data_IF_209684524641
#
_entry.id   IF_209684524641
#
_cell.length_a   1.000
_cell.length_b   1.000
_cell.length_c   1.000
_cell.angle_alpha   90.00
_cell.angle_beta   90.00
_cell.angle_gamma   90.00
#
_symmetry.space_group_name_H-M   'P 1'
#
loop_
_entity.id
_entity.type
_entity.pdbx_description
1 polymer ?
#
# COMPACT_ATOMS: atom_id res chain seq x y z
N UNK A 1 29.41 25.21 54.96
CA UNK A 1 28.24 26.25 55.09
C UNK A 1 27.19 25.84 53.91
N UNK A 2 27.77 25.36 52.87
CA UNK A 2 27.05 24.85 51.70
C UNK A 2 26.02 24.75 51.68
N UNK A 3 25.93 25.33 49.90
CA UNK A 3 24.56 26.03 49.14
C UNK A 3 24.66 25.56 47.47
N UNK A 4 24.73 24.26 47.81
CA UNK A 4 23.86 23.41 47.00
C UNK A 4 24.07 23.40 45.30
N UNK A 5 25.07 22.53 45.00
CA UNK A 5 24.79 21.73 43.68
C UNK A 5 23.20 22.11 43.34
N UNK A 6 22.78 21.91 42.10
CA UNK A 6 21.63 21.85 41.74
C UNK A 6 21.53 22.01 40.29
N UNK A 7 21.99 21.05 39.67
CA UNK A 7 21.64 20.27 37.96
C UNK A 7 20.17 20.10 37.84
N UNK A 8 19.55 21.42 37.21
CA UNK A 8 18.49 20.70 36.56
C UNK A 8 18.47 19.97 35.88
N UNK A 9 17.61 18.48 36.04
CA UNK A 9 17.72 17.84 34.58
C UNK A 9 16.57 18.09 34.11
N UNK A 10 16.51 18.89 32.95
CA UNK A 10 15.35 18.81 32.07
C UNK A 10 14.73 17.69 31.38
N UNK A 11 13.97 16.82 31.87
CA UNK A 11 13.88 15.56 31.23
C UNK A 11 12.32 16.37 30.35
N UNK A 12 13.08 15.72 29.29
CA UNK A 12 12.46 16.19 27.73
C UNK A 12 11.40 14.68 27.44
N UNK A 13 10.41 14.94 28.04
CA UNK A 13 9.21 13.65 28.19
C UNK A 13 8.86 14.53 26.40
N UNK A 14 9.55 13.70 25.40
CA UNK A 14 9.17 13.69 24.10
C UNK A 14 7.56 12.57 24.12
N UNK A 15 6.35 13.29 23.99
CA UNK A 15 4.86 12.88 24.09
C UNK A 15 5.07 12.01 22.52
N UNK A 16 5.51 10.51 22.18
CA UNK A 16 5.12 10.07 20.84
C UNK A 16 3.88 10.14 20.80
N UNK A 17 3.55 11.42 19.87
CA UNK A 17 1.92 11.21 19.15
C UNK A 17 1.97 10.30 18.19
N UNK A 18 0.83 9.18 18.42
CA UNK A 18 1.21 7.52 17.44
C UNK A 18 0.34 8.96 15.59
N UNK A 19 1.57 8.42 15.22
CA UNK A 19 1.00 8.44 13.74
C UNK A 19 -0.70 7.96 13.46
N UNK A 20 -1.50 9.10 13.72
CA UNK A 20 -2.98 8.37 12.46
C UNK A 20 -2.76 7.92 11.60
N UNK A 21 -3.42 6.90 10.97
CA UNK A 21 -2.59 6.04 9.96
C UNK A 21 -3.51 5.01 9.51
N UNK A 22 -3.88 4.83 8.35
CA UNK A 22 -4.53 3.52 7.61
C UNK A 22 -3.25 2.56 7.58
N UNK A 23 -3.60 0.63 8.03
CA UNK A 23 -2.59 -0.16 8.13
C UNK A 23 -3.42 -0.89 6.64
N UNK A 24 -2.87 -1.33 5.18
CA UNK A 24 -3.31 -1.81 4.73
C UNK A 24 -2.45 -3.23 4.57
N UNK A 25 -3.37 -4.10 4.93
CA UNK A 25 -2.57 -5.75 4.45
C UNK A 25 -2.83 -6.51 3.36
N UNK A 26 -2.24 -6.14 2.04
CA UNK A 26 -2.19 -6.69 1.08
C UNK A 26 -1.93 -8.47 1.53
N UNK A 27 -2.81 -9.16 1.04
CA UNK A 27 -2.83 -10.78 1.18
C UNK A 27 -2.87 -11.30 -0.48
N UNK A 28 -2.39 -12.23 -0.76
CA UNK A 28 -2.37 -12.84 -2.19
C UNK A 28 -3.16 -14.66 -1.38
N UNK A 29 -4.25 -14.29 -2.21
CA UNK A 29 -5.18 -15.86 -2.13
C UNK A 29 -5.09 -16.48 -3.24
N UNK A 30 -4.52 -16.35 -4.45
CA UNK A 30 -4.42 -16.66 -5.67
C UNK A 30 -3.24 -18.22 -5.70
N UNK A 31 -3.41 -19.00 -6.58
CA UNK A 31 -2.86 -19.95 -7.14
C UNK A 31 -1.17 -19.94 -7.38
N UNK A 32 -0.82 -18.25 -7.26
CA UNK A 32 0.08 -18.45 -8.26
C UNK A 32 0.87 -16.97 -7.59
N UNK A 33 2.13 -16.70 -7.70
CA UNK A 33 2.66 -15.59 -7.50
C UNK A 33 1.53 -14.07 -8.11
N UNK A 34 1.84 -12.95 -7.46
CA UNK A 34 1.50 -11.90 -8.00
C UNK A 34 2.42 -10.82 -7.69
N UNK A 35 2.73 -9.77 -8.14
CA UNK A 35 3.84 -8.07 -8.02
C UNK A 35 2.67 -7.30 -7.58
N UNK A 36 2.09 -7.18 -6.76
CA UNK A 36 1.52 -5.46 -5.92
C UNK A 36 2.38 -4.74 -6.87
N UNK A 37 1.60 -3.21 -7.01
CA UNK A 37 2.20 -2.09 -6.98
C UNK A 37 1.07 -1.08 -6.39
N UNK A 38 1.94 0.29 -6.21
CA UNK A 38 0.94 1.02 -5.60
C UNK A 38 1.39 2.26 -6.49
N UNK A 39 0.51 3.16 -6.72
CA UNK A 39 0.81 4.36 -7.22
C UNK A 39 -0.60 5.37 -5.66
N UNK A 40 -0.04 6.74 -5.18
CA UNK A 40 -0.86 7.36 -4.50
C UNK A 40 -0.17 8.73 -4.23
N UNK A 41 -1.14 9.85 -4.02
CA UNK A 41 -0.62 11.28 -3.98
C UNK A 41 0.88 11.62 -2.71
N UNK A 42 1.51 10.62 -2.18
CA UNK A 42 2.81 10.63 -1.74
C UNK A 42 3.33 8.90 -2.01
N UNK A 43 4.23 8.76 -2.04
CA UNK A 43 4.96 7.37 -2.02
C UNK A 43 4.87 6.91 -0.77
N UNK A 44 4.33 5.53 -0.62
CA UNK A 44 4.31 4.82 1.05
C UNK A 44 6.01 3.94 1.31
N UNK A 45 6.21 3.54 1.86
CA UNK A 45 7.40 2.04 1.99
C UNK A 45 8.31 1.60 0.73
N UNK A 46 6.74 1.14 -0.07
CA UNK A 46 7.02 0.58 -1.29
C UNK A 46 5.85 1.36 -2.43
N UNK A 47 6.54 0.85 -3.61
CA UNK A 47 5.54 1.11 -4.82
C UNK A 47 5.45 0.20 -5.41
N UNK A 48 6.01 -1.10 -5.40
CA UNK A 48 5.71 -2.41 -6.15
C UNK A 48 6.54 -3.20 -5.23
N UNK A 49 6.06 -4.96 -5.23
CA UNK A 49 6.59 -5.95 -4.81
C UNK A 49 6.38 -7.65 -5.16
N UNK A 50 6.82 -8.34 -4.60
CA UNK A 50 6.63 -9.78 -4.78
C UNK A 50 5.87 -10.22 -3.96
N UNK A 51 4.70 -10.86 -4.08
CA UNK A 51 3.92 -11.77 -2.67
C UNK A 51 3.53 -12.99 -3.55
N UNK A 52 4.27 -13.74 -2.82
CA UNK A 52 4.19 -15.83 -3.33
C UNK A 52 2.64 -15.94 -2.99
N UNK A 53 2.17 -17.28 -3.03
CA UNK A 53 0.95 -17.36 -2.76
C UNK A 53 0.83 -17.85 -1.27
N UNK A 54 -0.45 -17.59 -0.71
CA UNK A 54 -0.43 -17.51 0.24
C UNK A 54 0.10 -16.16 1.63
N UNK A 55 0.88 -15.62 0.46
CA UNK A 55 2.12 -14.75 1.56
C UNK A 55 1.03 -13.41 1.69
N UNK A 56 1.22 -12.29 2.66
CA UNK A 56 0.90 -11.12 3.19
C UNK A 56 1.40 -9.84 3.43
N UNK A 57 1.59 -9.20 2.99
CA UNK A 57 2.74 -7.78 3.39
C UNK A 57 2.04 -6.64 4.08
N UNK A 58 2.23 -5.95 5.03
CA UNK A 58 1.43 -4.76 5.64
C UNK A 58 2.31 -3.33 5.39
N UNK A 59 1.33 -2.48 4.91
CA UNK A 59 1.77 -1.11 4.43
C UNK A 59 1.34 -0.10 5.05
N UNK A 60 2.04 1.28 5.59
CA UNK A 60 1.37 1.99 6.56
C UNK A 60 1.02 3.41 4.92
N UNK A 61 -0.12 3.77 5.46
CA UNK A 61 -0.31 5.06 4.76
C UNK A 61 -0.75 5.84 5.79
N UNK A 62 -0.13 7.36 5.34
CA UNK A 62 -0.40 8.22 5.85
C UNK A 62 -2.17 8.83 6.32
N UNK A 63 -1.81 10.16 6.96
CA UNK A 63 -3.76 10.37 6.60
C UNK A 63 -3.83 11.34 5.72
N UNK A 64 -5.11 11.31 4.78
CA UNK A 64 -4.85 12.16 3.42
C UNK A 64 -4.57 11.81 2.36
N UNK A 65 -3.55 10.32 2.53
CA UNK A 65 -3.50 9.71 1.62
C UNK A 65 -4.40 9.60 0.81
N UNK A 66 -4.16 9.14 -0.82
CA UNK A 66 -5.25 8.63 -2.35
C UNK A 66 -4.14 8.18 -2.82
N UNK A 67 -4.45 6.90 -3.51
CA UNK A 67 -4.03 6.00 -4.18
C UNK A 67 -4.26 4.82 -4.43
N UNK A 68 -4.05 4.47 -4.81
CA UNK A 68 -4.80 2.79 -5.41
C UNK A 68 -3.40 1.53 -5.71
N UNK A 69 -3.90 0.61 -5.27
CA UNK A 69 -3.22 -0.59 -5.51
C UNK A 69 -3.62 -2.07 -6.77
N UNK A 70 -3.10 -2.15 -7.23
CA UNK A 70 -3.33 -3.63 -8.41
C UNK A 70 -2.32 -4.89 -8.14
N UNK A 71 -2.50 -5.68 -8.43
CA UNK A 71 -1.84 -7.43 -8.95
C UNK A 71 -1.35 -7.13 -10.39
N UNK A 72 0.22 -7.40 -10.42
CA UNK A 72 0.77 -8.09 -11.94
C UNK A 72 0.64 -9.06 -11.73
N UNK A 73 0.59 -9.84 -12.73
CA UNK A 73 0.83 -11.45 -12.78
C UNK A 73 1.67 -11.43 -14.15
N UNK A 74 2.34 -13.00 -14.24
CA UNK A 74 3.32 -13.38 -15.33
C UNK A 74 4.39 -12.28 -15.72
N UNK A 75 4.81 -12.10 -14.02
CA UNK A 75 6.00 -11.30 -14.40
C UNK A 75 7.38 -12.05 -14.07
N UNK A 76 8.58 -11.48 -15.36
CA UNK A 76 9.33 -12.21 -15.52
C UNK A 76 10.89 -11.16 -15.55
N UNK A 77 11.46 -11.70 -14.84
CA UNK A 77 12.92 -11.03 -14.94
C UNK A 77 13.94 -11.52 -16.47
N UNK A 78 14.08 -10.94 -16.37
CA UNK A 78 15.33 -10.76 -17.72
C UNK A 78 16.81 -11.59 -17.21
N UNK A 79 17.40 -11.93 -17.45
CA UNK A 79 18.09 -12.77 -16.74
C UNK A 79 19.88 -11.94 -17.03
N UNK A 80 19.92 -11.15 -18.61
CA UNK A 80 20.59 -10.11 -18.87
C UNK A 80 20.63 -8.88 -18.04
N UNK A 81 19.52 -8.49 -18.13
CA UNK A 81 19.42 -7.07 -17.92
C UNK A 81 19.10 -6.57 -16.67
N UNK A 82 18.47 -7.60 -15.77
CA UNK A 82 18.12 -7.66 -14.66
C UNK A 82 16.32 -6.92 -14.54
N UNK A 83 15.73 -6.44 -16.06
CA UNK A 83 14.29 -5.53 -16.27
C UNK A 83 13.69 -6.57 -15.78
N UNK A 84 12.33 -6.18 -14.86
CA UNK A 84 10.96 -7.24 -14.92
C UNK A 84 10.15 -6.42 -15.79
N UNK A 85 9.31 -8.06 -16.63
CA UNK A 85 8.16 -7.35 -17.22
C UNK A 85 6.98 -8.10 -16.71
N UNK A 86 6.04 -7.89 -16.88
CA UNK A 86 4.78 -8.59 -16.23
C UNK A 86 3.87 -8.56 -17.67
N UNK A 87 3.10 -9.66 -17.51
CA UNK A 87 1.87 -9.81 -18.98
C UNK A 87 0.56 -8.86 -18.84
N UNK A 88 0.19 -9.14 -17.20
CA UNK A 88 -0.85 -8.04 -17.28
C UNK A 88 -0.57 -6.99 -16.18
N UNK A 89 -1.23 -5.74 -15.89
CA UNK A 89 -1.31 -4.68 -15.06
C UNK A 89 -0.21 -4.03 -14.84
N UNK A 90 1.36 -4.26 -15.89
CA UNK A 90 2.69 -3.80 -15.98
C UNK A 90 2.47 -2.64 -15.71
N UNK A 91 4.03 -1.83 -14.85
CA UNK A 91 3.81 -0.43 -14.87
C UNK A 91 4.76 0.40 -15.60
N UNK A 92 5.63 -0.37 -16.57
CA UNK A 92 6.17 -0.19 -17.25
C UNK A 92 7.45 0.90 -16.85
N UNK A 93 8.17 -0.12 -15.13
CA UNK A 93 9.33 0.49 -14.44
C UNK A 93 10.47 -0.36 -15.29
N UNK A 94 10.42 -1.32 -15.53
CA UNK A 94 11.03 -2.53 -15.70
C UNK A 94 11.88 -2.82 -14.73
N UNK A 95 11.35 -2.66 -13.52
CA UNK A 95 11.75 -2.82 -11.47
C UNK A 95 10.71 -3.28 -11.16
N UNK A 96 11.04 -3.97 -9.85
CA UNK A 96 9.97 -4.25 -8.92
C UNK A 96 9.38 -3.50 -8.71
N UNK A 97 9.78 -2.44 -8.25
CA UNK A 97 9.08 -1.34 -7.32
C UNK A 97 8.58 -0.47 -9.18
N UNK A 98 7.35 0.06 -8.88
CA UNK A 98 6.93 0.94 -9.70
C UNK A 98 6.86 2.54 -10.03
N UNK A 99 7.76 3.10 -9.40
CA UNK A 99 8.40 4.34 -9.31
C UNK A 99 7.75 5.40 -9.61
N UNK A 100 5.84 5.34 -9.49
CA UNK A 100 5.15 6.54 -9.57
C UNK A 100 4.92 6.54 -10.54
N UNK A 101 4.95 5.41 -11.48
CA UNK A 101 4.28 4.94 -12.39
C UNK A 101 2.91 3.71 -12.14
N UNK A 102 1.66 4.29 -12.84
CA UNK A 102 0.28 3.56 -13.19
C UNK A 102 0.77 2.04 -13.84
N UNK A 103 -0.44 0.96 -13.33
CA UNK A 103 -0.40 0.21 -14.17
C UNK A 103 -1.04 0.31 -15.79
N UNK A 104 -0.67 -0.47 -16.62
CA UNK A 104 -1.27 0.14 -18.52
C UNK A 104 -2.50 -1.35 -18.08
N UNK A 105 -3.42 -1.06 -18.49
CA UNK A 105 -4.69 -1.90 -18.68
C UNK A 105 -4.28 -3.07 -19.60
N UNK A 106 -5.32 -3.98 -19.39
CA UNK A 106 -6.50 -4.37 -18.29
C UNK A 106 -5.76 -4.67 -17.13
N UNK A 107 -6.81 -4.10 -15.91
CA UNK A 107 -6.26 -4.02 -14.85
C UNK A 107 -7.24 -3.28 -14.25
N UNK A 108 -7.65 -4.76 -12.96
CA UNK A 108 -8.57 -4.34 -11.25
C UNK A 108 -7.72 -3.47 -10.26
N UNK A 109 -8.43 -2.35 -10.46
CA UNK A 109 -7.90 -1.74 -9.11
C UNK A 109 -8.94 -1.55 -7.96
N UNK A 110 -7.90 -1.85 -6.44
CA UNK A 110 -8.60 -0.99 -5.30
C UNK A 110 -7.94 0.30 -4.78
N UNK A 111 -9.12 1.41 -4.96
CA UNK A 111 -9.24 2.49 -4.61
C UNK A 111 -8.91 2.86 -3.22
N UNK A 112 -8.35 3.91 -2.71
CA UNK A 112 -8.59 4.31 -1.19
C UNK A 112 -8.14 6.00 -1.69
N UNK A 113 -9.22 6.81 -0.32
CA UNK A 113 -9.08 8.27 0.29
C UNK A 113 -9.81 7.50 1.44
N UNK A 114 -7.87 8.17 2.14
CA UNK A 114 -7.59 8.19 3.29
C UNK A 114 -8.07 9.67 4.30
N UNK A 115 -8.98 9.62 5.19
CA UNK A 115 -9.53 10.66 5.70
C UNK A 115 -8.27 11.32 6.82
N UNK A 116 -8.57 12.22 7.50
CA UNK A 116 -7.55 12.99 8.59
C UNK A 116 -8.71 13.40 9.39
N UNK A 117 -8.90 12.40 10.01
CA UNK A 117 -10.13 12.47 10.79
C UNK A 117 -11.47 12.78 10.52
N UNK A 118 -11.34 12.26 9.25
CA UNK A 118 -12.82 12.74 8.42
C UNK A 118 -13.07 10.84 8.14
N UNK A 119 -14.12 10.43 7.32
CA UNK A 119 -14.62 9.43 6.20
C UNK A 119 -13.82 8.85 5.64
N UNK A 120 -13.18 7.73 5.42
CA UNK A 120 -12.48 7.37 4.35
C UNK A 120 -13.73 6.70 3.16
N UNK A 121 -13.17 6.93 2.19
CA UNK A 121 -13.76 6.12 0.98
C UNK A 121 -12.82 5.04 0.19
N UNK A 122 -13.60 4.07 -0.38
CA UNK A 122 -12.69 3.00 -1.07
C UNK A 122 -13.60 2.10 -2.02
N UNK A 123 -13.14 1.59 -2.85
CA UNK A 123 -13.89 0.85 -3.79
C UNK A 123 -12.99 -0.19 -4.73
N UNK A 124 -13.41 -1.07 -5.16
CA UNK A 124 -12.84 -2.42 -6.62
C UNK A 124 -13.48 -1.65 -7.59
N UNK A 125 -12.55 -1.41 -8.79
CA UNK A 125 -13.02 -0.77 -9.65
C UNK A 125 -12.27 -1.52 -10.66
N UNK A 126 -13.39 -1.42 -12.10
CA UNK A 126 -13.28 -2.61 -13.14
C UNK A 126 -13.22 -1.25 -14.33
N UNK A 127 -13.00 0.01 -14.26
CA UNK A 127 -12.84 0.88 -15.14
C UNK A 127 -11.80 0.99 -16.25
N UNK A 128 -10.51 0.55 -15.76
CA UNK A 128 -9.48 0.25 -16.63
C UNK A 128 -9.39 -1.36 -16.92
N UNK A 129 -10.86 -1.84 -16.59
CA UNK A 129 -10.84 -3.67 -17.26
C UNK A 129 -10.34 -4.56 -15.67
N UNK A 130 -10.14 -5.45 -16.35
CA UNK A 130 -9.89 -6.93 -15.46
C UNK A 130 -8.94 -7.74 -15.81
N UNK A 131 -8.23 -8.02 -14.54
CA UNK A 131 -6.99 -9.18 -15.02
C UNK A 131 -7.03 -9.93 -13.64
N UNK A 132 -7.45 -9.65 -12.62
CA UNK A 132 -7.33 -10.60 -11.25
C UNK A 132 -8.46 -10.19 -10.40
N UNK A 133 -9.10 -11.51 -9.63
CA UNK A 133 -9.72 -10.62 -8.71
C UNK A 133 -9.75 -10.41 -7.32
N UNK A 134 -10.22 -9.26 -6.51
CA UNK A 134 -9.72 -8.50 -5.61
C UNK A 134 -11.13 -8.23 -4.87
N UNK A 135 -10.83 -8.13 -3.84
CA UNK A 135 -11.60 -7.55 -2.33
C UNK A 135 -10.93 -6.99 -1.15
N UNK A 136 -11.35 -6.34 -1.18
CA UNK A 136 -11.24 -4.99 0.04
C UNK A 136 -12.09 -5.20 1.37
N UNK A 137 -11.75 -5.44 2.41
CA UNK A 137 -12.96 -5.81 3.50
C UNK A 137 -12.19 -5.04 4.67
N UNK A 138 -12.63 -4.02 5.46
CA UNK A 138 -12.32 -2.88 6.28
C UNK A 138 -12.15 -3.96 7.48
N UNK A 139 -11.04 -3.79 8.11
CA UNK A 139 -10.85 -4.60 9.69
C UNK A 139 -10.95 -4.22 10.86
N UNK A 140 -11.25 -2.70 10.92
CA UNK A 140 -11.46 -1.96 11.71
C UNK A 140 -12.49 -0.81 11.45
N UNK A 141 -12.89 0.57 12.48
CA UNK A 141 -13.46 1.52 12.19
C UNK A 141 -14.67 1.61 12.59
N UNK A 142 -15.63 2.48 12.05
CA UNK A 142 -17.13 2.71 12.46
C UNK A 142 -17.89 2.90 11.44
N UNK A 143 -19.17 3.13 11.28
CA UNK A 143 -19.99 3.29 10.06
C UNK A 143 -20.42 1.99 9.46
N UNK A 144 -20.37 2.34 7.85
CA UNK A 144 -21.42 0.71 7.46
C UNK A 144 -20.14 0.18 6.95
N UNK A 145 -18.85 0.09 6.87
CA UNK A 145 -17.63 -0.46 6.91
C UNK A 145 -17.86 -1.74 5.98
N UNK A 146 -18.32 -1.33 4.58
CA UNK A 146 -18.82 -2.97 3.98
C UNK A 146 -17.73 -3.31 2.58
N UNK A 147 -17.39 -4.65 3.05
CA UNK A 147 -16.66 -5.05 1.97
C UNK A 147 -16.79 -4.78 0.15
N UNK A 148 -15.72 -4.67 -0.56
CA UNK A 148 -16.30 -4.33 -1.99
C UNK A 148 -15.10 -5.51 -2.71
N UNK A 149 -15.96 -5.55 -4.17
CA UNK A 149 -15.13 -6.50 -4.96
C UNK A 149 -15.63 -6.70 -5.76
N UNK A 150 -14.43 -7.64 -7.07
CA UNK A 150 -15.05 -8.00 -8.05
C UNK A 150 -14.14 -9.64 -8.28
#
# INVERSE_FOLDING_TARGET
MDLFFSTCLFSLLSMLQGISGTTFTVVNKCDHTVWPGILGNSQLDTTGFELLTGGSRSIQAPPSWSGRFWGRTGCISDQNTGQLTCQTADCGSTQMECNGKGATPPVTLAEFTIGSGTQDFYDVSLVDGYNLPMLVEPSSGSGTCLSTGC
#
